data_IF_864244396090
#
_entry.id   IF_864244396090
#
_cell.length_a   1.000
_cell.length_b   1.000
_cell.length_c   1.000
_cell.angle_alpha   90.00
_cell.angle_beta   90.00
_cell.angle_gamma   90.00
#
_symmetry.space_group_name_H-M   'P 1'
#
loop_
_entity.id
_entity.type
_entity.pdbx_description
1 polymer ?
#
# COMPACT_ATOMS: atom_id res chain seq x y z
N UNK A 1 -8.39 17.45 1.00
CA UNK A 1 -8.48 18.80 1.60
C UNK A 1 -9.10 18.83 2.65
N UNK A 2 -10.19 17.50 2.82
CA UNK A 2 -11.54 17.40 4.09
C UNK A 2 -10.89 17.09 5.20
N UNK A 3 -9.76 16.44 5.85
CA UNK A 3 -9.33 15.42 6.88
C UNK A 3 -8.85 16.09 7.63
N UNK A 4 -7.85 17.41 6.58
CA UNK A 4 -6.38 17.85 7.48
C UNK A 4 -6.09 19.31 6.35
N UNK A 5 -5.33 20.11 7.13
CA UNK A 5 -4.92 21.18 6.85
C UNK A 5 -3.24 20.91 5.82
N UNK A 6 -2.57 20.21 5.67
CA UNK A 6 -1.45 19.85 4.79
C UNK A 6 -1.52 18.25 4.80
N UNK A 7 -1.02 17.85 3.35
CA UNK A 7 -0.80 16.58 2.56
C UNK A 7 0.63 16.50 2.36
N UNK A 8 0.65 15.29 3.02
CA UNK A 8 2.09 14.69 2.62
C UNK A 8 2.00 13.15 2.24
N UNK A 9 2.78 13.00 1.20
CA UNK A 9 2.81 12.35 0.31
C UNK A 9 4.12 11.23 0.42
N UNK A 10 3.80 10.13 0.84
CA UNK A 10 5.37 9.09 0.96
C UNK A 10 5.41 8.71 -0.53
N UNK A 11 6.34 8.40 -1.19
CA UNK A 11 6.73 8.10 -2.06
C UNK A 11 8.38 7.06 -1.93
N UNK A 12 7.92 5.77 -1.44
CA UNK A 12 8.97 4.90 -1.04
C UNK A 12 9.30 3.32 -1.47
N UNK A 13 10.16 2.91 -2.24
CA UNK A 13 9.84 1.34 -2.76
C UNK A 13 10.50 0.77 -1.78
N UNK A 14 9.91 0.17 -0.53
CA UNK A 14 10.75 -0.45 0.61
C UNK A 14 11.05 -1.87 0.22
N UNK A 15 11.99 -2.18 0.22
CA UNK A 15 12.81 -3.07 -0.39
C UNK A 15 12.42 -4.69 0.79
N UNK A 16 12.02 -4.28 1.98
CA UNK A 16 11.56 -5.36 3.73
C UNK A 16 10.03 -5.90 2.66
N UNK A 17 9.37 -5.50 2.11
CA UNK A 17 8.38 -6.21 1.44
C UNK A 17 8.22 -6.78 0.53
N UNK A 18 9.47 -7.09 -0.25
CA UNK A 18 9.29 -8.11 -1.89
C UNK A 18 10.73 -8.98 -1.33
N UNK A 19 10.01 -10.38 -1.46
CA UNK A 19 10.66 -11.18 -1.07
C UNK A 19 11.74 -11.50 -2.60
N UNK A 20 12.60 -12.60 -2.41
CA UNK A 20 13.86 -12.75 -3.21
C UNK A 20 13.32 -12.66 -4.58
N UNK A 21 12.38 -13.49 -5.07
CA UNK A 21 11.99 -13.75 -6.37
C UNK A 21 11.08 -12.78 -6.89
N UNK A 22 10.42 -11.25 -6.10
CA UNK A 22 9.65 -10.43 -6.21
C UNK A 22 10.62 -9.36 -7.67
N UNK A 23 9.05 -8.36 -7.56
CA UNK A 23 9.43 -7.55 -8.59
C UNK A 23 10.27 -6.23 -7.83
N UNK A 24 11.18 -6.88 -7.51
CA UNK A 24 11.85 -5.04 -6.40
C UNK A 24 12.66 -4.25 -7.65
N UNK A 25 13.22 -4.88 -8.65
CA UNK A 25 14.36 -4.58 -9.65
C UNK A 25 13.34 -3.54 -10.52
N UNK A 26 12.38 -4.13 -10.82
CA UNK A 26 11.30 -4.02 -12.41
C UNK A 26 10.35 -3.07 -11.60
N UNK A 27 10.21 -2.84 -10.64
CA UNK A 27 9.23 -1.89 -9.70
C UNK A 27 9.33 -1.12 -10.54
N UNK A 28 7.92 -0.21 -11.18
CA UNK A 28 7.88 1.28 -11.50
C UNK A 28 8.59 2.36 -11.20
N UNK A 29 9.34 3.07 -11.18
CA UNK A 29 9.52 4.41 -10.46
C UNK A 29 9.99 5.36 -11.79
N UNK A 30 9.07 6.15 -11.14
CA UNK A 30 8.97 7.55 -12.47
C UNK A 30 8.43 8.62 -11.05
N UNK A 31 9.77 9.03 -10.43
CA UNK A 31 9.52 10.64 -8.90
C UNK A 31 8.98 11.51 -10.09
N UNK A 32 9.54 12.14 -10.95
CA UNK A 32 9.28 13.74 -11.62
C UNK A 32 7.92 13.56 -12.15
N UNK A 33 7.42 12.29 -12.77
CA UNK A 33 5.94 12.21 -13.18
C UNK A 33 5.26 12.61 -11.76
N UNK A 34 5.38 11.48 -10.74
CA UNK A 34 4.65 11.27 -9.56
C UNK A 34 4.20 12.61 -8.89
N UNK A 35 5.56 13.47 -8.89
CA UNK A 35 5.61 14.66 -7.74
C UNK A 35 4.89 16.18 -9.02
N UNK A 36 4.96 15.79 -10.64
CA UNK A 36 4.01 16.01 -11.82
C UNK A 36 2.50 16.39 -11.52
N UNK A 37 2.23 15.08 -10.66
CA UNK A 37 0.63 14.60 -10.65
C UNK A 37 0.22 14.99 -9.07
N UNK A 38 1.03 14.50 -8.27
CA UNK A 38 1.00 14.84 -7.00
C UNK A 38 0.91 16.72 -6.58
N UNK A 39 1.64 17.38 -7.54
CA UNK A 39 1.56 18.94 -7.32
C UNK A 39 0.05 19.53 -8.21
N UNK A 40 -0.61 18.89 -8.93
CA UNK A 40 -1.54 19.01 -9.58
C UNK A 40 -2.96 18.86 -8.69
N UNK A 41 -3.07 17.99 -7.68
CA UNK A 41 -3.99 17.59 -6.94
C UNK A 41 -3.61 18.44 -5.08
N UNK A 42 -2.64 19.52 -5.34
CA UNK A 42 -2.64 20.08 -4.43
C UNK A 42 -1.73 19.74 -3.29
N UNK A 43 -0.94 18.84 -3.48
CA UNK A 43 -0.15 17.99 -2.51
C UNK A 43 0.72 18.82 -1.91
N UNK A 44 1.15 19.40 -0.35
CA UNK A 44 2.00 20.09 0.25
C UNK A 44 3.35 19.99 0.14
N UNK A 45 3.30 18.44 0.33
CA UNK A 45 4.98 18.11 0.87
C UNK A 45 4.87 16.47 -0.02
N UNK A 46 5.91 16.12 -0.78
CA UNK A 46 6.30 15.00 -1.47
C UNK A 46 7.51 14.48 -0.37
N UNK A 47 7.31 13.13 0.31
CA UNK A 47 8.23 12.94 1.08
C UNK A 47 8.57 11.27 0.56
N UNK A 48 9.83 11.49 -0.33
CA UNK A 48 10.56 10.71 -1.21
C UNK A 48 12.18 10.06 -0.47
N UNK A 49 12.51 9.73 0.36
CA UNK A 49 13.65 9.58 1.07
C UNK A 49 14.39 8.01 0.37
N UNK A 50 15.51 7.96 0.33
CA UNK A 50 16.46 6.96 -0.53
C UNK A 50 16.68 5.41 0.88
N UNK A 51 16.76 4.76 0.03
CA UNK A 51 16.87 3.70 0.86
C UNK A 51 18.11 3.51 2.35
N UNK A 52 18.90 3.96 2.31
CA UNK A 52 19.74 4.82 3.37
C UNK A 52 19.39 5.66 4.37
N UNK A 53 18.24 6.77 3.64
CA UNK A 53 17.23 7.43 4.80
C UNK A 53 16.51 6.86 5.73
N UNK A 54 15.90 5.63 5.14
CA UNK A 54 15.02 4.90 5.45
C UNK A 54 15.48 3.42 6.92
N UNK A 55 16.32 3.08 6.29
CA UNK A 55 17.59 1.88 6.82
C UNK A 55 18.93 1.81 6.52
N UNK A 56 19.64 2.81 7.61
CA UNK A 56 20.66 3.39 7.81
C UNK A 56 21.61 1.82 8.30
N UNK A 57 22.35 2.15 7.46
CA UNK A 57 23.22 0.85 7.45
C UNK A 57 22.69 -0.73 7.24
N UNK A 58 21.67 -0.66 6.18
CA UNK A 58 21.02 -1.29 5.64
C UNK A 58 20.00 -2.29 6.47
N UNK A 59 19.84 -3.81 6.40
CA UNK A 59 18.92 -4.76 7.08
C UNK A 59 18.63 -4.24 8.42
N UNK A 60 17.58 -3.65 8.97
CA UNK A 60 17.40 -3.56 10.41
C UNK A 60 17.14 -4.50 11.34
N UNK A 61 17.99 -4.66 11.91
CA UNK A 61 17.81 -5.84 13.39
C UNK A 61 16.52 -5.91 14.32
N UNK A 62 15.65 -4.74 14.07
CA UNK A 62 14.54 -4.75 14.85
C UNK A 62 13.63 -4.16 13.76
N UNK A 63 12.56 -5.20 14.00
CA UNK A 63 11.56 -4.97 13.05
C UNK A 63 9.99 -5.01 13.36
N UNK A 64 9.05 -4.62 13.50
CA UNK A 64 7.58 -5.23 13.57
C UNK A 64 7.26 -6.41 12.78
N UNK A 65 6.75 -7.59 13.84
CA UNK A 65 6.07 -8.07 13.32
C UNK A 65 4.83 -8.53 12.93
N UNK A 66 3.99 -8.98 11.79
CA UNK A 66 2.42 -8.89 11.89
C UNK A 66 1.87 -10.01 12.45
N UNK A 67 2.39 -11.05 13.02
CA UNK A 67 1.76 -12.15 13.90
C UNK A 67 1.21 -12.82 12.92
N UNK A 68 0.03 -13.31 13.69
CA UNK A 68 -1.28 -14.19 12.79
C UNK A 68 -1.74 -13.34 11.67
N UNK A 69 -1.42 -12.38 11.72
CA UNK A 69 -2.45 -11.82 10.19
C UNK A 69 -1.32 -12.09 8.82
N UNK A 70 0.35 -12.34 9.43
CA UNK A 70 1.20 -12.61 8.84
C UNK A 70 0.70 -13.92 7.87
N UNK A 71 0.28 -14.64 8.75
CA UNK A 71 0.64 -16.45 8.29
C UNK A 71 -1.04 -16.75 7.62
N UNK A 72 -1.49 -15.63 7.55
CA UNK A 72 -2.70 -16.19 6.45
C UNK A 72 -3.01 -15.34 5.02
N UNK A 73 -3.79 -15.70 4.49
CA UNK A 73 -4.26 -15.11 3.01
C UNK A 73 -2.93 -14.46 2.26
N UNK A 74 -2.90 -13.51 1.93
CA UNK A 74 -1.82 -12.93 0.97
C UNK A 74 -0.47 -12.43 2.06
N UNK A 75 -0.53 -12.79 3.31
CA UNK A 75 0.91 -13.30 4.37
C UNK A 75 1.62 -14.73 4.12
N UNK A 76 0.54 -15.41 4.22
CA UNK A 76 0.97 -17.14 3.96
C UNK A 76 1.44 -17.06 2.40
N UNK A 77 1.24 -15.99 1.50
CA UNK A 77 1.29 -16.60 -0.10
C UNK A 77 3.20 -15.85 -0.12
N UNK A 78 3.30 -14.67 0.89
CA UNK A 78 3.73 -13.82 0.24
C UNK A 78 4.78 -14.02 2.05
N UNK A 79 5.62 -14.72 2.49
CA UNK A 79 6.07 -14.84 4.41
C UNK A 79 6.73 -13.35 3.83
N UNK A 80 6.85 -12.89 4.92
CA UNK A 80 7.72 -11.65 5.64
C UNK A 80 6.97 -10.53 4.81
N UNK A 81 5.99 -10.38 3.98
CA UNK A 81 5.66 -9.43 3.51
C UNK A 81 4.94 -7.92 4.44
N UNK A 82 4.27 -9.01 5.38
CA UNK A 82 3.42 -7.55 6.04
C UNK A 82 4.42 -7.20 7.23
N UNK A 83 5.24 -8.11 7.76
CA UNK A 83 6.46 -7.22 8.17
C UNK A 83 7.08 -6.48 7.99
N UNK A 84 7.66 -6.55 6.55
CA UNK A 84 8.41 -5.32 5.94
C UNK A 84 7.58 -4.06 5.97
N UNK A 85 6.00 -4.70 5.68
CA UNK A 85 5.31 -3.08 5.86
C UNK A 85 4.97 -2.49 6.79
N UNK A 86 4.98 -3.38 7.77
CA UNK A 86 4.59 -2.72 8.85
C UNK A 86 5.33 -1.99 9.72
N UNK A 87 6.81 -2.32 9.52
CA UNK A 87 8.06 -2.39 9.78
C UNK A 87 8.00 -0.49 8.87
N UNK A 88 8.07 -0.10 7.72
CA UNK A 88 8.09 0.97 7.31
C UNK A 88 7.30 2.09 7.63
N UNK A 89 5.91 1.14 7.57
CA UNK A 89 4.17 2.29 7.86
C UNK A 89 5.26 3.12 9.48
N UNK A 90 5.32 1.81 10.25
CA UNK A 90 5.73 2.60 11.33
C UNK A 90 6.94 3.85 11.58
N UNK A 91 8.34 3.55 10.90
CA UNK A 91 9.27 4.45 10.75
C UNK A 91 8.49 5.51 10.18
N UNK A 92 7.51 5.70 9.13
CA UNK A 92 7.04 6.63 8.39
C UNK A 92 6.31 7.69 9.23
N UNK A 93 5.98 7.04 9.65
CA UNK A 93 4.27 7.64 10.96
C UNK A 93 5.48 8.18 11.96
N UNK A 94 6.45 7.94 12.14
CA UNK A 94 7.31 8.27 12.97
C UNK A 94 8.11 9.54 12.98
N UNK A 95 8.65 9.90 11.27
CA UNK A 95 9.15 10.41 10.44
C UNK A 95 8.38 11.54 10.74
N UNK A 96 6.95 11.32 10.08
CA UNK A 96 5.99 12.15 9.08
C UNK A 96 4.94 12.68 10.71
N UNK A 97 4.85 12.02 11.25
CA UNK A 97 3.66 12.53 12.68
C UNK A 97 2.61 12.87 12.21
N UNK A 98 1.66 12.21 11.42
CA UNK A 98 0.03 12.85 11.23
C UNK A 98 -0.68 12.86 11.84
N UNK A 99 -1.56 13.64 12.12
CA UNK A 99 -2.65 13.14 12.73
C UNK A 99 -3.85 12.11 11.92
N UNK A 100 -3.31 11.44 10.46
CA UNK A 100 -4.36 11.01 9.94
C UNK A 100 -3.90 10.11 8.74
N UNK A 101 -3.63 9.18 8.28
CA UNK A 101 -3.12 8.62 7.85
C UNK A 101 -4.06 7.58 6.53
N UNK A 102 -4.47 7.79 5.30
CA UNK A 102 -4.94 7.25 4.68
C UNK A 102 -4.29 5.91 3.54
N UNK A 103 -5.28 4.92 3.87
CA UNK A 103 -4.83 3.42 3.06
C UNK A 103 -6.12 2.89 1.92
N UNK A 104 -5.56 2.79 1.22
CA UNK A 104 -6.73 1.93 0.23
C UNK A 104 -7.16 0.77 0.75
N UNK A 105 -8.44 0.69 -0.03
CA UNK A 105 -9.34 -0.65 0.53
C UNK A 105 -8.82 -1.40 -0.15
N UNK A 106 -8.14 -1.50 -1.28
CA UNK A 106 -7.80 -2.50 -2.68
C UNK A 106 -6.84 -3.61 -1.54
N UNK A 107 -6.17 -2.87 -0.59
CA UNK A 107 -4.95 -4.00 0.04
C UNK A 107 -5.66 -4.19 1.70
N UNK A 108 -6.85 -4.53 1.37
CA UNK A 108 -7.81 -5.12 2.75
C UNK A 108 -6.56 -5.73 3.85
N UNK A 109 -5.86 -6.71 3.46
CA UNK A 109 -5.44 -7.10 4.27
C UNK A 109 -3.92 -6.38 4.76
N UNK A 110 -3.79 -5.53 4.38
CA UNK A 110 -2.67 -4.13 4.62
C UNK A 110 -3.12 -3.02 5.49
N UNK A 111 -4.94 -2.82 5.15
CA UNK A 111 -4.85 -1.67 6.16
C UNK A 111 -5.62 -2.37 7.29
N UNK A 112 -6.03 -3.70 7.66
CA UNK A 112 -6.12 -4.79 8.73
C UNK A 112 -5.16 -4.67 9.81
N UNK A 113 -3.99 -5.30 9.01
CA UNK A 113 -2.52 -5.20 9.59
C UNK A 113 -2.26 -3.60 10.32
N UNK A 114 -2.17 -2.49 9.32
CA UNK A 114 -1.69 -1.61 9.72
C UNK A 114 -2.75 -1.16 10.80
N UNK A 115 -4.24 -1.16 11.16
CA UNK A 115 -5.00 -0.51 12.13
C UNK A 115 -4.81 -1.44 12.87
N UNK A 116 -4.04 -2.70 13.27
CA UNK A 116 -4.10 -3.45 14.18
C UNK A 116 -2.66 -2.78 15.24
N UNK A 117 -1.72 -2.80 13.81
CA UNK A 117 -0.72 -1.90 14.67
C UNK A 117 -0.80 -1.19 15.63
N UNK A 118 -1.45 -0.15 14.98
CA UNK A 118 -1.51 1.65 15.50
C UNK A 118 -2.36 1.37 16.53
N UNK A 119 -3.34 0.31 16.95
CA UNK A 119 -4.05 0.21 17.76
C UNK A 119 -3.00 -0.77 18.94
N UNK A 120 -2.23 -1.69 18.90
CA UNK A 120 -1.98 -2.32 19.66
C UNK A 120 -0.13 -1.67 20.38
N UNK A 121 0.06 -0.78 19.57
CA UNK A 121 1.39 -0.16 19.82
C UNK A 121 0.93 1.27 19.86
N UNK A 122 -0.36 1.98 20.31
CA UNK A 122 -0.80 3.07 20.75
C UNK A 122 0.07 3.70 20.15
N UNK A 123 0.07 3.52 18.76
CA UNK A 123 0.49 5.05 18.02
C UNK A 123 -0.58 6.12 17.56
N UNK A 124 -0.42 7.38 17.71
CA UNK A 124 -1.49 8.69 18.03
C UNK A 124 -1.88 8.90 16.42
N UNK A 125 -2.39 7.96 15.83
CA UNK A 125 -2.83 7.93 14.42
C UNK A 125 -3.88 7.58 13.75
N UNK A 126 -5.52 8.51 13.38
CA UNK A 126 -6.43 8.11 12.88
C UNK A 126 -5.77 7.21 11.14
N UNK A 127 -6.50 6.07 11.19
CA UNK A 127 -6.08 5.41 9.88
C UNK A 127 -7.43 4.96 9.32
N UNK A 128 -7.45 5.70 8.31
CA UNK A 128 -9.09 6.11 7.36
C UNK A 128 -8.16 5.44 5.83
N UNK A 129 -9.92 4.46 6.08
CA UNK A 129 -9.82 3.63 4.69
C UNK A 129 -10.29 4.67 3.26
N UNK A 130 -9.43 4.59 2.14
CA UNK A 130 -9.81 5.03 1.15
C UNK A 130 -10.71 3.87 -0.30
N UNK A 131 -11.70 4.45 -0.62
CA UNK A 131 -12.01 3.03 -1.48
C UNK A 131 -11.26 2.66 -2.78
N UNK A 132 -11.27 1.42 -3.01
CA UNK A 132 -10.73 1.07 -4.24
C UNK A 132 -11.07 1.99 -5.63
N UNK A 133 -10.23 2.41 -5.81
CA UNK A 133 -10.27 3.65 -7.38
C UNK A 133 -10.39 2.05 -8.50
N UNK A 134 -11.02 2.07 -9.76
CA UNK A 134 -11.56 1.57 -10.27
C UNK A 134 -10.75 2.15 -12.12
N UNK A 135 -10.66 1.69 -12.77
CA UNK A 135 -10.68 1.97 -14.25
C UNK A 135 -11.97 2.01 -14.94
N UNK A 136 -12.61 2.88 -16.11
CA UNK A 136 -13.76 2.89 -16.50
C UNK A 136 -14.28 1.03 -16.96
N UNK A 137 -13.06 0.51 -17.11
CA UNK A 137 -13.91 -0.84 -16.98
C UNK A 137 -13.90 -1.51 -15.34
N UNK A 138 -13.77 -1.37 -14.85
CA UNK A 138 -13.54 -1.63 -13.53
C UNK A 138 -12.55 -2.58 -12.79
N UNK A 139 -11.20 -2.12 -13.57
CA UNK A 139 -10.42 -3.04 -13.04
C UNK A 139 -9.76 -1.76 -12.62
N UNK A 140 -8.79 -2.72 -10.85
CA UNK A 140 -8.88 -2.18 -10.11
C UNK A 140 -7.45 -1.24 -9.91
N UNK A 141 -7.07 0.00 -9.97
CA UNK A 141 -5.67 0.78 -10.37
C UNK A 141 -4.96 0.09 -9.33
N UNK A 142 -3.72 0.21 -9.86
CA UNK A 142 -2.27 -0.12 -9.63
C UNK A 142 -1.23 -0.31 -10.75
N UNK A 143 0.25 -0.35 -9.59
CA UNK A 143 1.09 0.21 -10.58
C UNK A 143 1.57 -1.45 -11.73
N UNK A 144 1.38 -1.90 -10.98
CA UNK A 144 1.37 -3.21 -11.56
C UNK A 144 0.74 -4.06 -12.61
N UNK A 145 -0.68 -3.21 -12.89
CA UNK A 145 -1.19 -3.28 -14.19
C UNK A 145 -0.26 -2.68 -15.12
N UNK A 146 0.82 -2.09 -15.31
CA UNK A 146 1.64 -1.62 -16.32
C UNK A 146 2.79 -2.71 -16.83
N UNK A 147 2.94 -4.10 -16.02
CA UNK A 147 3.18 -5.25 -16.63
C UNK A 147 2.14 -6.02 -17.62
N UNK A 148 0.81 -5.52 -17.08
CA UNK A 148 -0.04 -6.59 -18.62
C UNK A 148 0.18 -5.72 -19.69
N UNK A 149 0.37 -6.94 -20.96
CA UNK A 149 0.60 -6.17 -21.70
C UNK A 149 -1.17 -6.10 -22.59
N UNK A 150 -1.80 -6.23 -23.69
CA UNK A 150 -2.76 -5.94 -23.96
C UNK A 150 -4.05 -6.90 -23.80
N UNK A 151 -3.32 -8.39 -23.81
CA UNK A 151 -4.31 -9.73 -23.94
C UNK A 151 -4.50 -9.88 -22.16
N UNK A 152 -3.44 -9.69 -21.28
CA UNK A 152 -3.25 -10.00 -19.71
C UNK A 152 -4.31 -8.84 -18.90
N UNK A 153 -4.49 -7.23 -20.20
CA UNK A 153 -5.06 -6.56 -19.62
C UNK A 153 -6.61 -6.53 -19.46
N UNK A 154 -7.21 -7.30 -21.09
CA UNK A 154 -8.44 -7.83 -21.15
C UNK A 154 -8.78 -9.31 -20.24
N UNK A 155 -7.98 -10.25 -20.01
CA UNK A 155 -8.02 -11.16 -18.89
C UNK A 155 -8.05 -10.75 -17.47
N UNK A 156 -7.50 -9.41 -16.67
CA UNK A 156 -7.16 -9.18 -15.30
C UNK A 156 -8.63 -8.64 -15.22
N UNK A 157 -9.64 -8.04 -15.96
CA UNK A 157 -11.14 -7.96 -15.91
C UNK A 157 -11.98 -9.01 -15.47
N UNK A 158 -11.18 -10.06 -15.73
CA UNK A 158 -12.22 -11.79 -15.08
C UNK A 158 -12.55 -11.17 -13.42
N UNK A 159 -11.19 -10.64 -12.56
CA UNK A 159 -11.58 -10.80 -11.47
C UNK A 159 -12.49 -10.08 -10.46
N UNK A 160 -12.60 -8.80 -11.17
CA UNK A 160 -13.49 -7.38 -10.93
C UNK A 160 -14.79 -8.27 -11.02
N UNK A 161 -15.13 -8.55 -12.93
CA UNK A 161 -16.41 -9.13 -12.80
C UNK A 161 -17.09 -10.68 -11.65
N UNK A 162 -16.24 -11.42 -11.48
CA UNK A 162 -16.08 -12.37 -10.19
C UNK A 162 -16.92 -11.90 -9.18
N UNK A 163 -16.13 -10.52 -8.85
CA UNK A 163 -15.96 -10.27 -7.08
C UNK A 163 -17.63 -9.40 -7.23
N UNK A 164 -18.12 -8.95 -8.04
CA UNK A 164 -19.33 -8.27 -8.58
C UNK A 164 -20.24 -9.52 -8.94
N UNK A 165 -20.21 -10.71 -9.29
CA UNK A 165 -20.88 -11.62 -9.37
C UNK A 165 -21.40 -12.15 -8.27
N UNK A 166 -20.38 -12.54 -7.33
CA UNK A 166 -20.24 -13.12 -6.20
C UNK A 166 -21.12 -12.22 -4.93
N UNK A 167 -20.76 -11.04 -5.26
CA UNK A 167 -22.04 -9.53 -4.48
C UNK A 167 -23.39 -9.86 -4.60
N UNK A 168 -23.54 -9.85 -6.03
CA UNK A 168 -24.73 -9.97 -6.55
C UNK A 168 -25.52 -11.09 -5.87
N UNK A 169 -24.94 -12.65 -6.18
CA UNK A 169 -24.98 -13.88 -5.40
C UNK A 169 -25.59 -13.83 -3.78
N UNK A 170 -24.55 -13.16 -3.07
CA UNK A 170 -24.72 -12.88 -1.72
C UNK A 170 -25.94 -12.06 -1.20
N UNK A 171 -26.07 -11.20 -2.74
CA UNK A 171 -27.46 -10.67 -2.00
C UNK A 171 -28.29 -10.96 -1.98
N UNK A 172 -28.47 -12.09 -3.37
CA UNK A 172 -29.89 -12.83 -3.41
C UNK A 172 -29.98 -14.24 -1.96
N UNK A 173 -29.44 -14.36 -1.17
CA UNK A 173 -29.35 -15.42 -0.10
C UNK A 173 -28.96 -16.96 -0.65
#
# INVERSE_FOLDING_TARGET
RGRAEQVVVTVFVNPLQFGPAEDLTRYPRDLERDVALLAREGVDVVFAPGVEDVYPGGDPVVRVSAGALGDRLEGAHRPGHFDGVLTVVLKLLHLVRPDVALFGEKDAQQLMAVRRMVRDLDVPVDVVAGPTVRDADGLALSSRNAYLDADGRRHALALSRALDAARAAAAGG
#
